data_IF_815316427817
#
_entry.id   IF_815316427817
#
_cell.length_a   1.000
_cell.length_b   1.000
_cell.length_c   1.000
_cell.angle_alpha   90.00
_cell.angle_beta   90.00
_cell.angle_gamma   90.00
#
_symmetry.space_group_name_H-M   'P 1'
#
loop_
_entity.id
_entity.type
_entity.pdbx_description
1 polymer ?
#
# COMPACT_ATOMS: atom_id res chain seq x y z
N UNK A 1 -19.43 -28.14 28.28
CA UNK A 1 -20.41 -28.18 26.54
C UNK A 1 -19.70 -27.48 25.58
N UNK A 2 -19.09 -27.50 24.75
CA UNK A 2 -18.35 -27.02 23.83
C UNK A 2 -19.52 -26.31 22.78
N UNK A 3 -18.68 -24.74 23.24
CA UNK A 3 -20.06 -24.12 22.22
C UNK A 3 -19.81 -24.66 20.40
N UNK A 4 -20.85 -24.75 19.87
CA UNK A 4 -20.96 -25.31 18.62
C UNK A 4 -21.34 -23.57 17.70
N UNK A 5 -19.81 -23.73 17.09
CA UNK A 5 -19.64 -22.43 16.17
C UNK A 5 -20.73 -22.48 15.46
N UNK A 6 -21.41 -21.66 14.30
CA UNK A 6 -21.91 -21.76 13.15
C UNK A 6 -20.91 -21.70 12.12
N UNK A 7 -20.97 -22.76 11.51
CA UNK A 7 -19.72 -23.21 10.35
C UNK A 7 -19.83 -21.75 9.41
N UNK A 8 -20.94 -21.66 8.97
CA UNK A 8 -21.48 -20.57 7.87
C UNK A 8 -20.76 -19.51 8.56
N UNK A 9 -20.97 -18.50 9.73
CA UNK A 9 -20.93 -17.34 9.93
C UNK A 9 -18.94 -17.14 9.88
N UNK A 10 -18.71 -18.26 10.00
CA UNK A 10 -16.82 -18.57 10.37
C UNK A 10 -16.73 -17.94 8.71
N UNK A 11 -17.67 -18.60 7.78
CA UNK A 11 -17.29 -18.89 6.22
C UNK A 11 -17.52 -17.08 5.58
N UNK A 12 -18.70 -16.53 5.58
CA UNK A 12 -19.23 -15.30 5.18
C UNK A 12 -19.10 -13.62 6.19
N UNK A 13 -19.31 -14.61 7.17
CA UNK A 13 -18.92 -13.28 7.70
C UNK A 13 -17.35 -12.23 8.73
N UNK A 14 -17.13 -11.78 8.07
CA UNK A 14 -15.44 -11.43 8.14
C UNK A 14 -15.86 -10.24 9.36
N UNK A 15 -14.61 -11.53 10.51
CA UNK A 15 -14.91 -10.89 11.88
C UNK A 15 -15.75 -11.67 12.92
N UNK A 16 -16.41 -12.34 12.46
CA UNK A 16 -17.77 -12.97 13.08
C UNK A 16 -16.96 -13.21 14.59
N UNK A 17 -16.56 -12.64 15.23
CA UNK A 17 -16.37 -12.81 16.72
C UNK A 17 -18.04 -13.14 17.60
N UNK A 18 -18.70 -13.86 17.90
CA UNK A 18 -19.79 -13.63 18.69
C UNK A 18 -19.31 -13.01 20.10
N UNK A 19 -19.45 -11.90 20.38
CA UNK A 19 -19.10 -11.37 21.85
C UNK A 19 -18.81 -12.81 22.78
N UNK A 20 -17.59 -12.78 23.32
CA UNK A 20 -17.76 -14.07 24.29
C UNK A 20 -18.82 -14.24 25.51
N UNK A 21 -19.43 -12.96 25.46
CA UNK A 21 -20.82 -13.13 26.43
C UNK A 21 -21.56 -11.91 25.64
N UNK A 22 -22.98 -12.17 25.92
CA UNK A 22 -24.10 -10.97 26.30
C UNK A 22 -23.24 -10.35 27.50
N UNK A 23 -23.50 -9.33 28.35
CA UNK A 23 -23.32 -8.59 29.17
C UNK A 23 -23.97 -9.40 30.15
N UNK A 24 -23.95 -9.92 30.85
CA UNK A 24 -24.41 -10.51 32.25
C UNK A 24 -24.44 -9.83 33.40
N UNK A 25 -25.54 -9.18 34.13
CA UNK A 25 -24.95 -8.70 35.72
C UNK A 25 -25.02 -9.83 36.20
N UNK A 26 -23.86 -10.07 37.20
CA UNK A 26 -23.28 -11.11 37.62
C UNK A 26 -24.44 -11.19 38.98
N UNK A 27 -24.96 -12.61 39.32
CA UNK A 27 -25.91 -12.71 40.62
C UNK A 27 -24.80 -13.22 41.49
N UNK A 28 -25.18 -12.88 42.55
CA UNK A 28 -23.96 -13.31 43.81
C UNK A 28 -23.63 -14.84 43.94
N UNK A 29 -22.30 -15.57 43.90
CA UNK A 29 -22.51 -17.08 43.80
C UNK A 29 -23.09 -17.52 44.99
N UNK A 30 -24.32 -18.88 44.95
CA UNK A 30 -24.52 -19.46 46.37
C UNK A 30 -23.44 -20.78 45.97
N UNK A 31 -22.61 -21.28 47.45
CA UNK A 31 -21.95 -22.03 47.27
C UNK A 31 -23.31 -23.36 47.39
N UNK A 32 -23.37 -24.19 46.47
CA UNK A 32 -24.12 -25.29 46.20
C UNK A 32 -23.31 -26.31 46.43
N UNK A 33 -22.99 -27.69 47.33
CA UNK A 33 -22.38 -28.59 47.40
C UNK A 33 -21.62 -28.73 49.06
N UNK A 34 -22.12 -28.68 49.71
CA UNK A 34 -21.73 -29.64 51.03
C UNK A 34 -23.00 -30.42 51.41
N UNK A 35 -23.61 -31.64 50.95
CA UNK A 35 -24.34 -32.55 50.85
C UNK A 35 -24.34 -33.94 49.90
N UNK A 36 -23.04 -34.29 50.25
CA UNK A 36 -23.15 -36.06 50.09
C UNK A 36 -21.78 -36.50 49.98
N UNK A 37 -21.39 -36.42 51.31
CA UNK A 37 -20.16 -37.81 51.61
C UNK A 37 -20.15 -37.94 52.71
N UNK A 38 -21.08 -39.81 52.70
CA UNK A 38 -21.48 -39.90 54.15
C UNK A 38 -20.34 -40.28 55.46
N UNK A 39 -20.12 -40.90 56.48
CA UNK A 39 -19.43 -40.57 57.07
C UNK A 39 -17.75 -41.59 56.71
N UNK A 40 -17.87 -42.43 56.25
CA UNK A 40 -16.98 -42.97 55.44
C UNK A 40 -16.05 -42.17 54.86
N UNK A 41 -16.15 -40.69 54.39
CA UNK A 41 -15.21 -39.66 53.49
C UNK A 41 -14.19 -39.79 54.53
N UNK A 42 -14.69 -39.67 55.98
CA UNK A 42 -13.29 -38.80 56.94
C UNK A 42 -12.68 -40.11 57.35
N UNK A 43 -12.63 -41.12 56.63
CA UNK A 43 -11.17 -42.58 57.29
C UNK A 43 -10.39 -41.86 56.92
N UNK A 44 -8.99 -41.72 58.06
CA UNK A 44 -7.79 -40.76 57.83
C UNK A 44 -6.68 -41.63 56.43
N UNK A 45 -6.96 -43.37 56.30
CA UNK A 45 -5.90 -43.87 55.51
C UNK A 45 -6.61 -44.15 53.87
N UNK A 46 -8.12 -44.07 53.43
CA UNK A 46 -8.28 -44.59 52.10
C UNK A 46 -7.39 -44.19 51.24
N UNK A 47 -6.99 -43.27 51.45
CA UNK A 47 -6.22 -42.76 49.98
C UNK A 47 -4.08 -42.50 49.90
N UNK A 48 -3.85 -44.12 50.72
CA UNK A 48 -2.55 -44.25 50.77
C UNK A 48 -1.59 -45.16 49.97
N UNK A 49 -2.62 -45.76 49.50
CA UNK A 49 -1.96 -46.82 48.44
C UNK A 49 -1.56 -46.00 46.72
N UNK A 50 -0.48 -45.51 46.70
CA UNK A 50 0.04 -44.80 45.79
C UNK A 50 0.26 -46.06 44.42
N UNK A 51 -0.75 -46.03 43.82
CA UNK A 51 -1.22 -46.53 42.47
C UNK A 51 0.13 -46.11 41.57
N UNK A 52 1.11 -46.66 41.32
CA UNK A 52 2.20 -46.57 40.23
C UNK A 52 1.70 -46.00 39.08
N UNK A 53 0.85 -46.66 38.59
CA UNK A 53 -0.33 -46.15 37.12
C UNK A 53 -0.96 -44.96 37.28
N UNK A 54 -1.31 -44.36 38.22
CA UNK A 54 -1.53 -42.97 38.80
C UNK A 54 -0.70 -41.67 38.21
N UNK A 55 0.59 -41.92 38.70
CA UNK A 55 1.33 -41.54 38.27
C UNK A 55 1.94 -41.00 36.77
N UNK A 56 1.51 -41.98 36.07
CA UNK A 56 1.79 -42.24 34.88
C UNK A 56 0.83 -41.28 33.76
N UNK A 57 -0.54 -40.73 34.78
CA UNK A 57 -1.33 -40.26 33.77
C UNK A 57 -1.40 -38.73 34.08
N UNK A 58 -0.24 -38.00 35.08
CA UNK A 58 -0.07 -36.98 35.66
C UNK A 58 1.33 -36.36 34.86
N UNK A 59 2.21 -37.16 34.90
CA UNK A 59 3.24 -37.04 33.67
C UNK A 59 3.02 -36.73 32.42
N UNK A 60 2.09 -36.30 31.70
CA UNK A 60 2.27 -35.68 30.85
C UNK A 60 3.04 -34.14 31.07
N UNK A 61 4.23 -33.95 31.00
CA UNK A 61 4.99 -32.34 30.99
C UNK A 61 3.69 -31.75 29.81
N UNK A 62 2.91 -30.85 30.97
CA UNK A 62 2.08 -29.70 30.41
C UNK A 62 3.76 -28.99 29.50
N UNK A 63 3.65 -29.60 28.28
CA UNK A 63 4.81 -28.35 27.43
C UNK A 63 3.96 -27.21 27.14
N UNK A 64 3.99 -26.47 28.05
CA UNK A 64 3.84 -25.05 28.25
C UNK A 64 4.61 -24.69 26.79
N UNK A 65 4.05 -23.84 25.95
CA UNK A 65 4.90 -23.42 24.81
C UNK A 65 5.55 -22.33 25.27
N UNK A 66 6.79 -22.11 25.01
CA UNK A 66 7.57 -21.37 25.52
C UNK A 66 7.59 -20.10 25.45
N UNK A 67 6.49 -19.10 26.12
CA UNK A 67 6.64 -18.06 26.13
C UNK A 67 7.73 -17.79 25.86
N UNK A 68 7.87 -16.81 24.59
CA UNK A 68 9.02 -15.87 24.85
C UNK A 68 8.77 -14.74 25.76
N UNK A 69 9.77 -14.58 27.04
CA UNK A 69 9.26 -13.23 28.48
C UNK A 69 10.50 -13.07 27.22
N UNK A 70 9.78 -11.84 26.64
CA UNK A 70 10.49 -10.68 26.11
C UNK A 70 11.13 -10.06 27.84
N UNK A 71 12.84 -10.55 27.68
CA UNK A 71 13.27 -9.66 29.35
C UNK A 71 13.62 -8.34 28.75
N UNK A 72 12.24 -7.36 29.62
CA UNK A 72 12.64 -5.99 29.27
C UNK A 72 13.70 -5.30 29.38
N UNK A 73 14.65 -6.06 30.35
CA UNK A 73 16.29 -5.83 30.28
C UNK A 73 17.24 -6.07 29.49
N UNK A 74 16.92 -7.13 28.50
CA UNK A 74 17.73 -7.07 27.32
C UNK A 74 17.10 -5.98 25.99
N UNK A 75 16.28 -5.65 25.93
CA UNK A 75 15.77 -4.53 24.83
C UNK A 75 16.46 -3.18 25.54
N UNK A 76 17.91 -2.71 24.97
CA UNK A 76 18.40 -1.71 25.55
C UNK A 76 18.35 -0.45 25.07
N UNK A 77 18.20 -0.87 23.73
CA UNK A 77 16.78 0.84 22.63
C UNK A 77 15.79 0.50 22.32
N UNK A 78 15.42 1.36 22.95
CA UNK A 78 13.90 2.03 22.63
C UNK A 78 12.88 1.87 21.38
N UNK A 79 11.83 1.56 21.07
CA UNK A 79 11.07 1.28 19.85
C UNK A 79 11.63 2.54 19.20
N UNK A 80 10.97 3.41 19.80
CA UNK A 80 11.68 5.13 19.10
C UNK A 80 13.56 4.92 18.49
N UNK A 81 14.19 4.79 19.19
CA UNK A 81 15.43 4.74 18.67
C UNK A 81 15.56 3.56 17.92
N UNK A 82 14.75 2.16 17.95
CA UNK A 82 15.45 1.39 16.86
C UNK A 82 14.13 1.82 15.19
N UNK A 83 13.29 2.79 15.70
CA UNK A 83 12.63 3.32 14.26
C UNK A 83 12.98 4.29 13.94
N UNK A 84 13.51 5.49 14.47
CA UNK A 84 14.21 6.71 14.44
C UNK A 84 14.78 6.72 13.09
N UNK A 85 14.67 7.20 12.07
CA UNK A 85 15.44 7.33 10.67
C UNK A 85 16.12 8.57 11.08
N UNK A 86 17.27 8.31 10.49
CA UNK A 86 18.49 9.61 10.65
C UNK A 86 17.56 10.75 9.68
N UNK A 87 16.85 11.94 10.00
CA UNK A 87 16.11 12.64 9.79
C UNK A 87 16.47 13.80 10.53
N UNK A 88 17.98 14.46 9.45
CA UNK A 88 18.19 16.06 10.50
C UNK A 88 17.97 16.48 9.09
N UNK A 89 17.76 17.32 8.99
CA UNK A 89 17.36 18.68 7.75
C UNK A 89 18.48 19.51 8.49
N UNK A 90 19.20 19.45 7.38
CA UNK A 90 20.93 20.49 7.74
C UNK A 90 21.07 21.21 6.60
N UNK A 91 20.52 21.05 5.69
CA UNK A 91 20.67 22.27 4.69
C UNK A 91 19.43 23.03 4.29
N UNK A 92 19.18 24.02 4.01
CA UNK A 92 18.08 25.13 3.29
C UNK A 92 18.65 25.63 2.63
N UNK A 93 18.26 25.40 0.72
CA UNK A 93 18.62 26.00 -0.23
C UNK A 93 18.08 26.94 -0.56
N UNK A 94 16.90 27.06 -0.01
CA UNK A 94 15.52 28.41 -0.88
C UNK A 94 15.83 29.69 0.18
N UNK A 95 14.89 30.10 -0.39
CA UNK A 95 15.28 31.96 0.13
C UNK A 95 14.94 31.27 1.02
N UNK A 96 14.91 32.97 2.47
CA UNK A 96 14.81 33.05 3.65
C UNK A 96 12.99 33.12 4.27
N UNK A 97 12.74 31.83 4.84
CA UNK A 97 11.36 32.07 5.18
C UNK A 97 10.83 33.35 5.39
N UNK A 98 9.59 33.49 4.90
CA UNK A 98 9.02 34.96 4.95
C UNK A 98 8.28 34.72 6.74
N UNK A 99 8.57 35.72 7.63
CA UNK A 99 7.78 36.02 8.74
C UNK A 99 6.67 36.82 8.48
N UNK A 100 5.58 36.25 8.24
CA UNK A 100 4.07 37.27 7.64
C UNK A 100 3.86 37.56 9.47
N UNK A 101 4.19 39.09 9.01
CA UNK A 101 3.40 40.09 9.71
C UNK A 101 1.67 40.14 10.11
N UNK A 102 1.42 39.33 11.12
CA UNK A 102 0.09 39.25 11.47
C UNK A 102 -0.37 41.00 12.21
N UNK A 103 -0.96 41.48 11.13
CA UNK A 103 -1.68 42.68 11.70
C UNK A 103 -3.06 42.55 12.63
N UNK A 104 -2.07 42.46 14.00
CA UNK A 104 -3.42 42.12 15.21
C UNK A 104 -4.04 42.99 15.55
N UNK A 105 -5.00 43.98 14.56
CA UNK A 105 -5.97 44.67 15.06
C UNK A 105 -7.19 44.28 15.07
N UNK A 106 -7.55 43.53 16.43
CA UNK A 106 -8.63 43.46 17.39
C UNK A 106 -9.12 43.65 18.20
N UNK A 107 -10.63 43.19 19.10
CA UNK A 107 -10.58 43.97 19.80
C UNK A 107 -10.85 42.97 20.73
N UNK A 108 -9.88 42.64 21.99
CA UNK A 108 -9.66 41.05 22.24
C UNK A 108 -10.27 40.70 23.52
N UNK A 109 -11.60 42.10 23.74
CA UNK A 109 -12.46 41.67 24.42
C UNK A 109 -13.64 41.38 24.07
N UNK A 110 -14.10 41.39 22.43
CA UNK A 110 -15.08 40.65 22.19
C UNK A 110 -14.70 39.49 21.47
N UNK A 111 -13.27 38.88 21.10
CA UNK A 111 -12.76 37.75 20.38
C UNK A 111 -13.32 36.72 22.00
N UNK A 112 -12.54 37.27 23.21
CA UNK A 112 -12.67 36.42 24.14
C UNK A 112 -14.41 35.89 24.58
N UNK A 113 -15.15 36.80 24.71
CA UNK A 113 -16.05 36.73 24.95
C UNK A 113 -16.78 35.68 23.93
N UNK A 114 -16.79 36.21 22.59
CA UNK A 114 -17.12 34.93 21.42
C UNK A 114 -16.37 33.63 21.74
N UNK A 115 -15.57 33.49 22.26
CA UNK A 115 -14.78 32.23 22.52
C UNK A 115 -15.23 31.36 24.15
N UNK A 116 -15.53 31.96 24.95
CA UNK A 116 -15.97 31.65 25.93
C UNK A 116 -17.83 31.15 25.21
N UNK A 117 -18.55 31.78 24.67
CA UNK A 117 -19.43 31.55 24.18
C UNK A 117 -19.14 30.21 22.84
N UNK A 118 -18.61 29.94 22.68
CA UNK A 118 -17.97 29.20 21.49
C UNK A 118 -18.75 29.37 19.91
N UNK A 119 -18.60 30.78 20.44
CA UNK A 119 -19.08 31.33 18.66
C UNK A 119 -18.04 31.98 17.52
N UNK A 120 -16.61 31.82 18.08
CA UNK A 120 -15.42 32.35 17.49
C UNK A 120 -15.57 31.84 16.42
N UNK A 121 -15.77 32.03 14.69
CA UNK A 121 -15.32 31.39 13.40
C UNK A 121 -13.65 32.19 13.07
N UNK A 122 -13.17 30.96 12.39
CA UNK A 122 -11.52 31.13 11.45
C UNK A 122 -12.09 31.02 10.37
N UNK A 123 -11.76 32.07 9.45
CA UNK A 123 -11.49 32.80 7.99
C UNK A 123 -10.59 31.55 7.76
N UNK A 124 -10.84 30.26 7.21
CA UNK A 124 -10.58 29.67 6.46
C UNK A 124 -9.64 30.13 5.18
N UNK A 125 -10.06 30.58 4.41
CA UNK A 125 -9.63 31.29 3.52
C UNK A 125 -8.39 32.35 3.70
N UNK A 126 -8.35 32.87 4.63
CA UNK A 126 -7.08 33.70 5.02
C UNK A 126 -5.98 32.60 5.76
N UNK A 127 -6.03 31.80 5.50
CA UNK A 127 -4.63 30.58 6.76
C UNK A 127 -3.89 30.13 5.69
N UNK A 128 -2.71 30.25 6.00
CA UNK A 128 -1.55 29.50 4.83
C UNK A 128 -1.29 28.27 5.95
N UNK A 129 -1.78 27.69 4.69
CA UNK A 129 -1.23 26.21 5.18
C UNK A 129 0.38 25.41 5.08
N UNK A 130 1.51 26.27 5.48
CA UNK A 130 2.56 25.62 4.73
C UNK A 130 3.50 24.47 5.71
N UNK A 131 3.38 23.40 5.88
CA UNK A 131 3.71 22.57 6.67
C UNK A 131 4.63 21.79 6.41
N UNK A 132 5.99 21.94 6.53
CA UNK A 132 7.44 21.03 6.20
C UNK A 132 7.19 19.55 6.56
N UNK A 133 6.46 19.11 7.33
CA UNK A 133 6.04 17.32 8.07
C UNK A 133 5.40 16.82 7.17
N UNK A 134 4.82 17.79 6.06
CA UNK A 134 3.84 17.00 4.81
C UNK A 134 5.06 16.55 4.11
N UNK A 135 5.91 17.31 4.06
CA UNK A 135 7.07 16.68 2.64
C UNK A 135 7.74 15.97 2.93
N UNK A 136 7.72 15.81 4.43
CA UNK A 136 8.63 14.54 4.96
C UNK A 136 7.85 13.49 5.29
N UNK A 137 7.01 13.51 5.49
CA UNK A 137 5.98 11.97 5.31
C UNK A 137 5.71 11.64 4.01
N UNK A 138 6.01 12.27 2.68
CA UNK A 138 5.95 12.02 0.95
C UNK A 138 6.99 11.85 1.10
N UNK A 139 8.39 11.72 1.91
CA UNK A 139 10.05 11.74 0.97
C UNK A 139 10.09 12.77 0.14
N UNK A 140 9.77 13.83 -0.13
CA UNK A 140 9.86 14.42 -1.39
C UNK A 140 11.11 15.18 -1.53
N UNK A 141 11.76 16.09 -0.52
CA UNK A 141 12.88 16.50 -0.52
C UNK A 141 14.09 15.37 -0.61
N UNK A 142 14.50 14.65 0.07
CA UNK A 142 15.05 13.38 -0.13
C UNK A 142 15.25 12.80 -1.35
N UNK A 143 14.19 12.50 -1.80
CA UNK A 143 13.72 11.70 -3.43
C UNK A 143 14.22 12.84 -4.58
N UNK A 144 14.38 13.93 -3.84
CA UNK A 144 14.33 15.43 -5.22
C UNK A 144 15.70 15.36 -5.11
N UNK A 145 15.92 15.96 -3.85
CA UNK A 145 17.84 16.61 -4.12
C UNK A 145 18.85 15.39 -3.76
N UNK A 146 18.95 15.23 -1.97
CA UNK A 146 19.78 14.65 -1.25
C UNK A 146 19.00 14.33 0.43
N UNK A 147 19.20 13.17 1.43
CA UNK A 147 18.22 13.33 2.44
C UNK A 147 19.08 14.48 3.29
N UNK A 148 18.43 15.13 3.91
CA UNK A 148 18.78 16.94 4.61
C UNK A 148 18.51 17.59 4.36
N UNK A 149 18.37 18.11 2.97
CA UNK A 149 18.32 19.08 2.37
C UNK A 149 16.84 19.26 1.68
N UNK A 150 16.82 20.73 2.52
CA UNK A 150 14.99 21.05 2.55
C UNK A 150 14.71 23.00 1.83
N UNK A 151 13.90 23.35 1.55
CA UNK A 151 13.52 24.90 1.52
C UNK A 151 11.87 25.02 1.72
N UNK A 152 11.91 26.47 2.15
CA UNK A 152 10.56 26.32 2.22
C UNK A 152 9.68 27.20 1.24
N UNK A 153 8.65 27.16 1.34
CA UNK A 153 7.71 27.93 0.39
C UNK A 153 7.70 29.13 0.34
N UNK A 154 8.04 30.39 -0.33
CA UNK A 154 8.27 31.63 -0.01
C UNK A 154 7.48 32.71 -0.98
N UNK A 155 7.10 32.12 -2.15
CA UNK A 155 6.34 32.65 -3.03
C UNK A 155 5.44 31.88 -3.24
N UNK A 156 3.72 32.47 -3.29
CA UNK A 156 2.75 31.70 -3.33
C UNK A 156 2.40 31.08 -4.96
N UNK A 157 2.66 29.73 -5.08
CA UNK A 157 2.69 28.91 -6.17
C UNK A 157 1.41 28.05 -6.42
N UNK A 158 0.42 28.67 -6.86
CA UNK A 158 -0.60 27.49 -6.97
C UNK A 158 -0.78 26.94 -8.38
N UNK A 159 -1.25 25.88 -9.06
CA UNK A 159 -0.81 25.20 -10.63
C UNK A 159 -2.74 24.42 -9.85
N UNK A 160 -3.59 24.77 -11.30
CA UNK A 160 -4.48 24.19 -11.25
C UNK A 160 -5.02 23.84 -12.62
N UNK A 161 -5.86 23.16 -12.59
CA UNK A 161 -5.96 22.07 -13.58
C UNK A 161 -7.69 22.06 -14.46
N UNK A 162 -8.45 23.20 -14.75
CA UNK A 162 -9.99 23.46 -14.77
C UNK A 162 -10.39 23.72 -13.06
N UNK A 163 -11.37 23.05 -12.85
CA UNK A 163 -11.78 23.47 -11.27
C UNK A 163 -10.77 22.81 -10.07
N UNK A 164 -9.15 21.98 -10.72
CA UNK A 164 -9.13 21.35 -9.56
C UNK A 164 -7.92 21.64 -9.46
N UNK A 165 -7.84 21.88 -7.84
CA UNK A 165 -6.30 22.42 -7.84
C UNK A 165 -5.15 21.71 -7.42
N UNK A 166 -3.99 21.50 -7.69
CA UNK A 166 -2.52 20.79 -7.22
C UNK A 166 -2.60 21.28 -5.81
N UNK A 167 -2.60 20.31 -4.59
CA UNK A 167 -2.37 20.94 -3.18
C UNK A 167 -1.42 20.44 -2.92
N UNK A 168 -1.22 19.86 -1.88
CA UNK A 168 0.04 19.18 -0.70
C UNK A 168 -0.30 17.50 -0.91
N UNK A 169 -0.04 17.06 -2.07
CA UNK A 169 -0.66 15.30 -1.75
C UNK A 169 -2.12 15.14 -2.14
N UNK A 170 -2.64 16.07 -2.43
CA UNK A 170 -4.29 15.67 -2.98
C UNK A 170 -3.96 14.47 -4.18
N UNK A 171 -5.48 13.27 -4.27
CA UNK A 171 -5.31 12.84 -5.52
C UNK A 171 -5.87 13.35 -6.24
N UNK A 172 -5.52 13.59 -7.78
CA UNK A 172 -5.83 13.29 -9.08
C UNK A 172 -5.77 12.56 -10.28
N UNK A 173 -6.82 12.33 -10.97
CA UNK A 173 -6.40 11.78 -12.18
C UNK A 173 -6.03 11.66 -13.53
N UNK A 174 -5.45 11.13 -14.07
CA UNK A 174 -4.01 11.62 -15.35
C UNK A 174 -5.57 11.92 -16.48
N UNK A 175 -6.87 11.36 -16.53
CA UNK A 175 -8.13 12.31 -17.12
C UNK A 175 -7.85 14.19 -16.57
N UNK A 176 -7.95 14.14 -15.69
CA UNK A 176 -8.23 15.47 -15.84
C UNK A 176 -6.50 16.36 -15.83
N UNK A 177 -5.54 16.01 -15.63
CA UNK A 177 -4.13 16.24 -16.35
C UNK A 177 -4.16 16.12 -17.59
N UNK A 178 -5.17 16.15 -18.58
CA UNK A 178 -4.39 15.76 -19.90
C UNK A 178 -4.30 17.07 -20.87
N UNK A 179 -4.67 18.29 -19.94
CA UNK A 179 -4.03 19.33 -21.08
C UNK A 179 -3.31 19.72 -19.86
N UNK A 180 -1.75 20.62 -20.23
CA UNK A 180 -1.35 21.94 -19.33
C UNK A 180 -1.89 22.59 -18.44
N UNK A 181 -1.48 23.13 -16.56
CA UNK A 181 -2.33 23.51 -16.30
C UNK A 181 -2.39 25.19 -16.12
N UNK A 182 -2.67 25.51 -15.46
CA UNK A 182 -2.50 26.85 -15.19
C UNK A 182 -2.06 27.28 -13.99
N UNK A 183 -0.76 28.20 -14.10
CA UNK A 183 -0.03 28.55 -13.20
C UNK A 183 -0.79 29.95 -12.49
N UNK A 184 -0.42 29.80 -11.50
CA UNK A 184 -0.81 31.18 -10.47
C UNK A 184 0.70 31.67 -9.69
N UNK A 185 1.32 32.52 -10.03
CA UNK A 185 2.31 32.99 -9.48
C UNK A 185 2.29 34.50 -9.07
N UNK A 186 2.90 34.83 -7.91
CA UNK A 186 2.91 35.63 -6.96
C UNK A 186 4.06 36.57 -7.75
N UNK A 187 3.64 37.86 -7.80
CA UNK A 187 4.61 38.73 -8.50
C UNK A 187 5.05 39.77 -7.16
N UNK A 188 6.35 39.88 -7.08
CA UNK A 188 6.99 40.38 -6.09
C UNK A 188 7.83 42.10 -6.80
N UNK A 189 7.04 42.19 -8.08
CA UNK A 189 6.85 43.24 -8.73
C UNK A 189 8.81 44.10 -9.09
N UNK A 190 9.63 43.30 -8.53
CA UNK A 190 11.05 43.93 -8.57
C UNK A 190 11.86 43.47 -9.92
N UNK A 191 11.41 42.69 -11.10
CA UNK A 191 12.04 42.54 -12.06
C UNK A 191 12.05 41.35 -11.94
N UNK A 192 12.06 40.30 -12.56
CA UNK A 192 12.78 38.54 -12.11
C UNK A 192 11.82 37.77 -13.09
N UNK A 193 12.74 36.73 -13.10
CA UNK A 193 11.81 35.11 -13.86
C UNK A 193 12.20 34.57 -13.26
N UNK A 194 10.86 33.05 -13.41
CA UNK A 194 10.58 32.28 -12.82
C UNK A 194 10.63 31.26 -13.50
N UNK A 195 10.92 29.77 -13.25
CA UNK A 195 11.08 28.20 -14.02
C UNK A 195 10.49 26.93 -13.51
N UNK A 196 9.46 26.42 -13.95
CA UNK A 196 8.18 25.60 -13.30
C UNK A 196 8.86 24.27 -14.17
N UNK A 197 8.73 23.69 -13.05
CA UNK A 197 9.53 21.59 -13.59
C UNK A 197 8.37 21.01 -12.93
N UNK A 198 7.76 20.05 -13.69
CA UNK A 198 6.73 19.44 -13.35
C UNK A 198 7.56 17.81 -13.83
N UNK A 199 7.37 17.12 -12.18
CA UNK A 199 8.74 16.07 -12.13
C UNK A 199 7.60 14.86 -11.77
N UNK A 200 7.52 13.63 -12.26
CA UNK A 200 7.07 12.79 -11.65
C UNK A 200 8.28 11.65 -10.95
N UNK A 201 8.00 11.62 -9.73
CA UNK A 201 9.11 10.70 -8.66
C UNK A 201 9.00 9.25 -8.89
N UNK A 202 8.21 9.08 -9.49
CA UNK A 202 7.70 7.17 -9.23
C UNK A 202 7.75 6.57 -10.36
N UNK A 203 8.05 7.42 -11.46
CA UNK A 203 7.73 7.24 -13.08
C UNK A 203 8.60 6.41 -14.04
N UNK A 204 9.50 6.27 -13.27
CA UNK A 204 10.90 5.90 -14.05
C UNK A 204 10.80 4.28 -14.36
N UNK A 205 10.77 3.10 -15.12
CA UNK A 205 10.38 2.11 -15.54
C UNK A 205 11.86 1.52 -16.43
N UNK A 206 12.54 2.81 -16.62
CA UNK A 206 13.74 2.17 -17.64
C UNK A 206 14.89 1.77 -16.95
N UNK A 207 15.09 2.76 -15.87
CA UNK A 207 16.58 2.66 -15.08
C UNK A 207 16.23 1.19 -13.97
N UNK A 208 17.40 0.36 -14.22
CA UNK A 208 17.32 -0.11 -12.52
C UNK A 208 17.40 0.62 -11.23
N UNK A 209 16.89 0.33 -10.16
CA UNK A 209 17.11 1.53 -9.00
C UNK A 209 18.49 1.24 -8.49
N UNK A 210 19.11 2.20 -8.74
CA UNK A 210 20.64 2.43 -8.04
C UNK A 210 20.15 1.40 -6.19
N UNK A 211 21.03 0.85 -6.13
CA UNK A 211 21.13 0.06 -4.71
C UNK A 211 21.84 1.10 -3.45
N UNK A 212 22.21 2.38 -4.43
CA UNK A 212 22.54 3.24 -2.65
C UNK A 212 21.49 4.43 -2.90
N UNK A 213 20.68 4.37 -3.38
CA UNK A 213 19.15 5.33 -3.05
C UNK A 213 19.55 6.88 -2.68
N UNK A 214 20.63 7.19 -3.55
CA UNK A 214 21.07 8.39 -3.51
C UNK A 214 20.61 9.47 -4.70
N UNK A 215 20.96 8.74 -6.02
CA UNK A 215 20.06 9.26 -6.90
C UNK A 215 19.33 9.02 -7.59
N UNK A 216 18.32 9.05 -7.47
CA UNK A 216 16.88 8.54 -8.00
C UNK A 216 16.55 9.32 -8.97
N UNK A 217 16.02 8.56 -9.99
CA UNK A 217 15.87 9.17 -11.28
C UNK A 217 14.54 9.64 -11.56
N UNK A 218 14.33 10.50 -11.66
CA UNK A 218 13.02 11.08 -12.50
C UNK A 218 12.35 10.95 -13.69
N UNK A 219 11.06 11.56 -13.68
CA UNK A 219 10.52 11.58 -15.31
C UNK A 219 10.35 12.72 -15.67
N UNK A 220 11.06 13.84 -16.23
CA UNK A 220 9.81 15.07 -16.42
C UNK A 220 9.08 15.05 -17.67
N UNK A 221 7.94 16.00 -17.03
CA UNK A 221 6.41 16.08 -18.08
C UNK A 221 6.58 17.20 -18.53
N UNK A 222 6.91 18.45 -17.79
CA UNK A 222 7.03 19.61 -18.17
C UNK A 222 7.89 20.48 -18.01
N UNK A 223 8.40 21.20 -18.44
CA UNK A 223 9.62 22.72 -18.58
C UNK A 223 9.37 23.72 -19.11
N UNK A 224 8.84 25.04 -18.44
CA UNK A 224 8.91 26.12 -18.66
C UNK A 224 9.89 27.29 -18.20
N UNK A 225 10.33 27.39 -18.78
CA UNK A 225 11.85 29.11 -18.46
C UNK A 225 11.08 30.23 -18.39
N UNK A 226 12.28 31.34 -18.08
CA UNK A 226 11.82 32.86 -18.33
C UNK A 226 10.79 33.12 -17.97
N UNK A 227 9.51 32.94 -17.30
CA UNK A 227 8.27 33.04 -16.78
C UNK A 227 8.56 34.55 -16.06
N UNK A 228 7.75 35.68 -16.57
CA UNK A 228 8.13 36.90 -16.00
C UNK A 228 7.03 36.95 -14.71
N UNK A 229 8.00 37.69 -13.56
CA UNK A 229 6.70 37.68 -12.20
C UNK A 229 5.84 38.32 -12.68
N UNK A 230 4.09 37.30 -12.13
CA UNK A 230 3.18 37.31 -12.22
C UNK A 230 2.25 37.39 -13.87
N UNK A 231 3.79 36.90 -14.87
CA UNK A 231 2.48 35.68 -15.58
C UNK A 231 2.68 34.46 -14.89
N UNK A 232 1.93 34.37 -16.20
CA UNK A 232 1.96 32.32 -16.72
C UNK A 232 2.33 31.74 -18.27
N UNK A 233 2.92 32.95 -19.12
CA UNK A 233 3.76 33.03 -20.14
C UNK A 233 5.65 32.95 -20.17
N UNK A 234 5.80 31.76 -20.73
CA UNK A 234 7.34 31.84 -20.74
C UNK A 234 8.12 30.75 -21.83
N UNK A 235 9.26 30.31 -21.88
CA UNK A 235 9.36 29.54 -22.57
C UNK A 235 9.81 28.17 -22.33
N UNK A 236 8.75 27.46 -23.24
CA UNK A 236 8.88 26.07 -23.08
C UNK A 236 9.98 25.26 -23.63
N UNK A 237 10.99 24.82 -22.44
CA UNK A 237 11.89 23.46 -22.63
C UNK A 237 11.52 22.74 -22.90
N UNK A 238 10.32 22.10 -22.05
CA UNK A 238 10.43 20.84 -22.23
C UNK A 238 8.45 20.67 -22.79
N UNK A 239 8.18 20.07 -23.55
CA UNK A 239 6.40 20.27 -24.14
C UNK A 239 5.95 19.48 -22.92
N UNK A 240 4.70 19.97 -22.31
CA UNK A 240 3.64 19.24 -21.47
C UNK A 240 3.70 17.26 -21.83
N UNK A 241 3.21 16.55 -21.36
CA UNK A 241 3.26 15.44 -21.40
C UNK A 241 2.23 15.05 -19.83
N UNK A 242 1.22 14.49 -20.02
CA UNK A 242 0.47 14.15 -19.52
C UNK A 242 0.80 13.14 -18.23
N UNK A 243 0.39 13.35 -16.66
CA UNK A 243 1.01 12.25 -15.74
C UNK A 243 1.03 10.99 -16.19
N UNK A 244 1.59 9.92 -16.53
CA UNK A 244 1.27 8.46 -17.03
C UNK A 244 1.93 7.57 -15.79
N UNK A 245 1.09 7.27 -14.71
CA UNK A 245 1.25 6.46 -14.12
C UNK A 245 0.71 4.56 -14.50
N UNK A 246 1.65 4.10 -14.21
CA UNK A 246 1.56 2.30 -14.85
C UNK A 246 0.41 1.69 -14.05
N UNK A 247 0.18 0.43 -15.09
CA UNK A 247 -1.51 -0.36 -14.34
C UNK A 247 -0.61 -0.84 -12.94
N UNK A 248 -0.92 -0.75 -12.20
CA UNK A 248 -0.31 -1.57 -10.84
C UNK A 248 0.80 -1.46 -9.74
N UNK A 249 1.52 0.29 -10.40
CA UNK A 249 2.69 0.21 -9.54
C UNK A 249 1.92 1.70 -8.16
N UNK A 250 0.97 1.76 -8.31
CA UNK A 250 -0.12 2.02 -6.88
C UNK A 250 -0.18 4.09 -7.80
N UNK A 251 0.61 4.94 -6.51
CA UNK A 251 0.20 6.16 -6.49
C UNK A 251 1.26 6.87 -7.37
N UNK A 252 0.94 7.70 -8.06
CA UNK A 252 2.99 8.29 -8.38
C UNK A 252 2.88 10.10 -7.68
N UNK A 253 3.86 10.31 -7.03
CA UNK A 253 3.78 11.57 -6.34
C UNK A 253 4.20 12.35 -8.13
N UNK A 254 3.51 13.53 -7.97
CA UNK A 254 3.81 14.27 -9.18
C UNK A 254 4.19 15.71 -8.54
N UNK A 255 5.33 16.32 -9.13
CA UNK A 255 5.69 17.66 -7.77
C UNK A 255 5.81 18.38 -9.28
N UNK A 256 5.64 19.73 -8.59
CA UNK A 256 5.77 21.53 -9.65
C UNK A 256 6.62 21.50 -8.64
N UNK A 257 7.65 22.36 -9.26
CA UNK A 257 8.52 23.22 -8.95
C UNK A 257 8.72 24.10 -9.07
N UNK A 258 8.75 25.65 -8.37
CA UNK A 258 8.78 26.98 -9.18
C UNK A 258 10.25 26.97 -8.80
N UNK A 259 11.64 27.49 -9.47
CA UNK A 259 12.40 27.95 -9.29
C UNK A 259 12.56 29.78 -9.98
N UNK A 260 13.13 30.24 -9.17
CA UNK A 260 13.48 32.21 -9.04
C UNK A 260 14.30 32.15 -9.38
N UNK A 261 15.13 33.20 -10.41
CA UNK A 261 16.23 33.69 -10.91
C UNK A 261 16.16 35.15 -11.50
N UNK A 262 17.08 36.08 -11.36
CA UNK A 262 17.01 37.29 -11.44
C UNK A 262 17.26 37.57 -12.77
N UNK A 263 18.08 37.20 -13.60
CA UNK A 263 18.18 36.79 -15.41
C UNK A 263 18.25 36.33 -16.01
N UNK A 264 17.65 36.35 -17.39
CA UNK A 264 17.33 35.34 -17.92
C UNK A 264 18.15 34.11 -18.40
N UNK A 265 17.84 32.83 -18.24
CA UNK A 265 18.27 31.62 -18.38
C UNK A 265 18.43 31.17 -19.49
N UNK A 266 19.38 30.45 -20.20
CA UNK A 266 19.73 29.78 -21.11
C UNK A 266 19.73 27.95 -20.76
N UNK A 267 17.99 27.55 -20.83
CA UNK A 267 18.01 25.89 -20.86
C UNK A 267 18.33 24.83 -21.91
N UNK A 268 18.60 25.47 -23.13
CA UNK A 268 18.71 24.62 -24.30
C UNK A 268 19.68 23.36 -24.36
N UNK A 269 20.22 23.16 -23.48
CA UNK A 269 21.00 21.42 -23.39
C UNK A 269 19.94 20.81 -22.41
N UNK A 270 18.61 21.34 -22.53
CA UNK A 270 17.52 20.35 -21.50
C UNK A 270 16.19 20.01 -22.87
N UNK A 271 16.70 21.12 -23.46
CA UNK A 271 15.28 21.00 -24.62
C UNK A 271 15.10 19.37 -25.07
N UNK A 272 14.02 18.92 -24.69
CA UNK A 272 13.66 17.99 -25.61
C UNK A 272 12.31 17.94 -26.04
N UNK A 273 12.33 17.99 -27.63
CA UNK A 273 11.30 17.90 -28.59
C UNK A 273 10.38 16.58 -28.61
N UNK A 274 11.12 15.46 -28.53
CA UNK A 274 10.58 14.24 -28.78
C UNK A 274 9.42 13.69 -27.38
N UNK A 275 8.12 13.19 -27.78
CA UNK A 275 7.53 12.54 -26.67
C UNK A 275 7.96 11.56 -26.43
N UNK A 276 8.99 11.21 -26.47
CA UNK A 276 9.75 10.12 -26.15
C UNK A 276 9.69 9.76 -24.30
N UNK A 277 9.49 8.79 -23.60
CA UNK A 277 9.20 8.91 -22.61
C UNK A 277 10.99 8.18 -21.85
N UNK A 278 11.77 7.84 -22.35
CA UNK A 278 13.04 7.65 -22.10
C UNK A 278 13.89 8.30 -22.02
N UNK A 279 13.74 9.40 -23.20
CA UNK A 279 14.88 10.55 -23.25
C UNK A 279 14.39 11.48 -22.30
N UNK A 280 12.63 11.61 -21.63
CA UNK A 280 12.70 11.96 -20.49
C UNK A 280 13.05 11.85 -19.10
N UNK A 281 13.63 10.75 -18.77
CA UNK A 281 14.18 10.30 -17.52
C UNK A 281 15.20 11.75 -17.32
N UNK A 282 15.34 11.88 -16.01
CA UNK A 282 15.77 13.54 -15.71
C UNK A 282 16.38 13.40 -14.02
N UNK A 283 17.31 14.04 -13.38
CA UNK A 283 17.89 13.82 -12.49
C UNK A 283 17.85 15.55 -11.88
N UNK A 284 16.84 15.63 -10.95
CA UNK A 284 16.74 16.81 -10.72
C UNK A 284 18.04 17.50 -9.98
N UNK A 285 18.63 16.49 -8.98
CA UNK A 285 19.77 17.16 -7.98
C UNK A 285 21.09 17.67 -9.09
N UNK A 286 21.16 16.64 -10.54
CA UNK A 286 22.48 17.58 -11.10
C UNK A 286 21.74 18.54 -11.75
N UNK A 287 20.72 18.81 -12.39
CA UNK A 287 20.38 19.96 -12.81
C UNK A 287 20.47 21.09 -11.85
N UNK A 288 20.01 21.15 -10.71
CA UNK A 288 20.17 22.01 -8.97
C UNK A 288 21.63 22.16 -9.51
N UNK A 289 22.14 21.27 -9.04
CA UNK A 289 23.77 21.11 -8.94
C UNK A 289 24.60 22.50 -10.32
N UNK A 290 24.29 22.04 -11.70
CA UNK A 290 25.07 22.61 -12.59
C UNK A 290 24.46 24.32 -12.36
N UNK A 291 23.29 24.79 -12.27
CA UNK A 291 22.58 25.77 -12.26
C UNK A 291 22.68 26.52 -10.30
N UNK A 292 22.99 26.11 -9.62
CA UNK A 292 22.94 26.22 -8.52
C UNK A 292 23.13 27.82 -7.88
N UNK A 293 23.78 29.03 -8.57
CA UNK A 293 24.61 29.85 -8.61
C UNK A 293 23.12 30.68 -9.34
N UNK A 294 22.56 30.12 -10.25
CA UNK A 294 21.64 31.05 -11.25
C UNK A 294 19.96 30.83 -10.73
N UNK A 295 19.70 29.36 -10.33
CA UNK A 295 18.42 29.48 -10.01
C UNK A 295 18.07 29.17 -8.50
N UNK A 296 16.99 29.71 -7.84
CA UNK A 296 16.89 29.63 -6.52
C UNK A 296 15.46 28.53 -5.98
N UNK A 297 15.28 27.53 -5.37
CA UNK A 297 14.19 26.91 -5.24
C UNK A 297 13.00 28.23 -4.45
N UNK A 298 11.73 28.52 -5.00
CA UNK A 298 10.75 29.64 -4.28
C UNK A 298 9.59 28.54 -4.09
N UNK A 299 8.93 27.92 -4.29
CA UNK A 299 7.89 27.44 -4.42
C UNK A 299 7.60 25.81 -4.55
N UNK A 300 6.83 24.96 -4.31
CA UNK A 300 6.68 23.77 -4.61
C UNK A 300 5.30 22.92 -3.97
N UNK A 301 4.48 22.39 -4.83
CA UNK A 301 3.54 21.65 -4.68
C UNK A 301 3.27 20.24 -5.57
N UNK A 302 2.65 19.54 -4.85
CA UNK A 302 2.73 18.00 -5.37
C UNK A 302 1.17 17.02 -5.79
N UNK A 303 1.01 16.45 -6.71
CA UNK A 303 -0.21 16.14 -6.70
C UNK A 303 0.33 14.32 -6.92
N UNK A 304 -1.10 13.62 -6.09
CA UNK A 304 -0.80 11.64 -6.29
C UNK A 304 -1.72 11.58 -7.65
N UNK A 305 -1.03 10.87 -8.55
CA UNK A 305 -1.88 10.31 -9.30
C UNK A 305 -1.96 8.99 -9.73
N UNK A 306 -3.18 8.35 -9.98
CA UNK A 306 -3.10 6.55 -10.13
C UNK A 306 -3.32 6.36 -11.47
N UNK A 307 -3.32 5.42 -12.20
CA UNK A 307 -3.54 4.69 -12.86
C UNK A 307 -5.27 4.98 -13.31
N UNK A 308 -5.57 5.25 -14.66
CA UNK A 308 -6.63 5.38 -15.64
C UNK A 308 -6.83 5.29 -17.10
N UNK A 309 -7.87 5.29 -17.40
CA UNK A 309 -7.88 4.79 -18.76
C UNK A 309 -7.13 5.60 -19.85
N UNK A 310 -7.27 7.17 -19.38
CA UNK A 310 -6.55 7.60 -20.12
C UNK A 310 -5.23 7.73 -20.49
N UNK A 311 -4.68 7.12 -19.23
CA UNK A 311 -3.22 6.71 -19.41
C UNK A 311 -2.65 5.90 -20.80
N UNK A 312 -4.04 4.84 -20.69
CA UNK A 312 -3.25 3.62 -22.00
C UNK A 312 -3.33 4.55 -23.28
N UNK A 313 -4.41 5.59 -23.64
CA UNK A 313 -3.97 6.20 -24.77
C UNK A 313 -3.15 7.07 -24.63
N UNK A 314 -2.95 7.82 -23.65
CA UNK A 314 -1.39 8.72 -24.01
C UNK A 314 0.07 7.95 -24.61
N UNK A 315 -0.10 6.73 -23.87
CA UNK A 315 0.87 5.76 -24.22
C UNK A 315 0.87 5.55 -25.74
N UNK A 316 -0.23 4.65 -26.23
CA UNK A 316 -0.56 4.81 -27.32
C UNK A 316 -0.12 5.52 -28.56
N UNK A 317 -0.66 6.67 -28.38
CA UNK A 317 -0.29 8.22 -28.93
C UNK A 317 1.47 8.17 -28.83
N UNK A 318 1.89 7.72 -27.79
CA UNK A 318 3.30 7.96 -27.96
C UNK A 318 3.96 6.17 -28.59
N UNK A 319 3.19 5.71 -28.93
CA UNK A 319 4.21 4.26 -29.49
C UNK A 319 4.44 3.51 -28.26
N UNK A 320 4.06 3.28 -27.42
CA UNK A 320 3.99 2.28 -26.33
C UNK A 320 3.32 1.44 -26.10
N UNK A 321 3.62 0.39 -25.80
CA UNK A 321 2.42 -0.64 -25.30
C UNK A 321 2.07 -0.19 -23.78
N UNK A 322 1.18 -0.55 -22.96
CA UNK A 322 0.37 0.11 -21.57
C UNK A 322 1.02 -1.18 -20.74
N UNK A 323 2.36 -0.92 -19.99
CA UNK A 323 2.80 -1.82 -19.11
C UNK A 323 1.47 -2.24 -18.01
N UNK A 324 1.58 -3.46 -17.75
CA UNK A 324 1.11 -4.34 -16.55
C UNK A 324 1.38 -4.18 -15.52
N UNK A 325 1.99 -3.66 -14.20
CA UNK A 325 2.28 -4.76 -13.10
C UNK A 325 1.83 -5.45 -11.96
N UNK A 326 2.14 -6.15 -11.21
CA UNK A 326 1.21 -6.74 -10.67
C UNK A 326 2.16 -6.92 -8.96
N UNK A 327 1.85 -6.52 -8.10
CA UNK A 327 2.27 -6.66 -6.99
C UNK A 327 2.85 -8.36 -6.37
N UNK A 328 3.69 -8.46 -6.72
CA UNK A 328 4.21 -9.72 -5.86
C UNK A 328 4.49 -9.93 -4.58
N UNK A 329 3.40 -10.87 -3.97
CA UNK A 329 3.93 -11.19 -2.10
C UNK A 329 4.85 -12.12 -2.18
N UNK A 330 5.56 -11.65 -1.10
CA UNK A 330 6.89 -12.25 -0.57
C UNK A 330 6.17 -13.83 -0.49
N UNK A 331 6.92 -15.03 -0.98
CA UNK A 331 6.71 -16.04 -0.67
C UNK A 331 6.54 -16.14 0.77
N UNK A 332 5.45 -17.00 1.02
CA UNK A 332 5.72 -17.61 2.57
C UNK A 332 6.95 -17.91 2.91
N UNK A 333 7.13 -17.75 4.03
CA UNK A 333 8.31 -18.64 5.01
C UNK A 333 8.17 -20.39 5.12
N UNK A 334 8.17 -21.08 4.42
CA UNK A 334 7.69 -22.67 5.06
C UNK A 334 9.03 -23.51 5.47
N UNK A 335 9.07 -24.51 6.59
CA UNK A 335 9.87 -24.74 7.24
C UNK A 335 10.27 -25.90 6.31
N UNK A 336 11.33 -26.49 5.96
CA UNK A 336 11.84 -27.73 5.15
C UNK A 336 11.10 -28.90 5.54
N UNK A 337 11.00 -29.46 4.26
CA UNK A 337 9.90 -30.82 3.88
C UNK A 337 10.79 -31.67 5.32
N UNK A 338 9.99 -31.89 6.04
CA UNK A 338 10.23 -33.73 6.74
C UNK A 338 9.78 -34.73 6.31
N UNK A 339 10.15 -36.08 6.88
CA UNK A 339 9.41 -36.99 6.42
C UNK A 339 8.20 -37.55 7.63
N UNK A 340 8.80 -36.97 8.59
CA UNK A 340 7.92 -37.20 9.74
C UNK A 340 8.85 -36.00 10.23
N UNK A 341 7.20 -35.29 10.71
CA UNK A 341 6.98 -33.67 11.58
C UNK A 341 6.79 -33.91 12.57
N UNK A 342 7.82 -33.76 13.51
CA UNK A 342 7.71 -33.68 15.13
C UNK A 342 6.24 -33.28 15.92
N UNK A 343 5.73 -32.01 15.34
CA UNK A 343 4.58 -31.68 15.44
C UNK A 343 3.69 -32.73 14.28
N UNK A 344 2.47 -33.01 14.93
CA UNK A 344 1.05 -33.74 14.67
C UNK A 344 0.96 -32.25 13.40
N UNK A 345 0.14 -32.77 12.48
CA UNK A 345 -0.17 -31.67 11.26
C UNK A 345 -1.42 -32.64 10.85
N UNK A 346 -2.29 -32.08 9.89
CA UNK A 346 -3.28 -32.86 9.42
C UNK A 346 -2.50 -32.96 7.80
N UNK A 347 -2.59 -34.15 7.37
CA UNK A 347 -1.37 -35.24 5.95
C UNK A 347 -1.95 -33.87 5.08
N UNK A 348 -3.31 -33.59 5.06
CA UNK A 348 -3.63 -32.81 3.61
C UNK A 348 -2.67 -30.82 3.31
N UNK A 349 -3.14 -30.87 4.44
CA UNK A 349 -2.27 -29.43 4.88
C UNK A 349 -0.90 -29.48 4.57
N UNK A 350 -0.27 -30.72 5.39
CA UNK A 350 1.30 -30.59 5.23
C UNK A 350 2.02 -30.70 3.74
N UNK A 351 1.56 -32.07 2.96
CA UNK A 351 1.61 -31.93 1.72
C UNK A 351 1.42 -30.99 0.58
N UNK A 352 -0.06 -30.27 1.22
CA UNK A 352 -0.22 -29.08 0.67
C UNK A 352 0.49 -28.19 0.17
N UNK A 353 1.58 -28.04 1.43
CA UNK A 353 2.15 -26.62 1.81
C UNK A 353 3.42 -27.05 0.87
N UNK A 354 3.77 -27.92 0.23
CA UNK A 354 5.70 -28.28 -0.37
C UNK A 354 4.98 -29.17 -1.85
N UNK A 355 3.58 -28.86 -2.37
CA UNK A 355 3.38 -29.21 -3.54
C UNK A 355 3.85 -27.54 -4.43
N UNK A 356 4.24 -27.96 -5.83
CA UNK A 356 4.51 -27.17 -6.55
C UNK A 356 3.15 -26.23 -7.19
N UNK A 357 3.49 -25.06 -6.82
CA UNK A 357 2.34 -24.11 -7.66
C UNK A 357 1.66 -24.40 -8.87
N UNK A 358 2.51 -25.03 -9.72
CA UNK A 358 2.05 -25.21 -11.39
C UNK A 358 1.15 -26.40 -11.40
N UNK A 359 1.67 -27.59 -10.57
CA UNK A 359 0.68 -28.71 -10.45
C UNK A 359 -0.63 -28.33 -9.60
N UNK A 360 -0.85 -27.72 -8.82
CA UNK A 360 -2.19 -27.24 -8.26
C UNK A 360 -2.74 -26.15 -9.24
N UNK A 361 -1.99 -25.43 -9.51
CA UNK A 361 -2.73 -24.62 -10.52
C UNK A 361 -3.54 -25.15 -11.71
N UNK A 362 -3.13 -26.40 -12.40
CA UNK A 362 -2.95 -27.33 -13.22
C UNK A 362 -4.31 -28.05 -13.18
N UNK A 363 -4.55 -28.49 -11.92
CA UNK A 363 -5.35 -29.44 -10.71
C UNK A 363 -6.98 -28.12 -10.83
N UNK A 364 -6.45 -27.81 -10.86
CA UNK A 364 -7.61 -26.15 -10.42
C UNK A 364 -8.26 -26.01 -11.72
N UNK A 365 -7.58 -25.39 -12.73
CA UNK A 365 -7.75 -25.07 -14.20
C UNK A 365 -8.71 -26.28 -14.96
N UNK A 366 -8.31 -27.61 -14.27
CA UNK A 366 -8.93 -29.08 -15.04
C UNK A 366 -10.21 -28.93 -14.70
N UNK A 367 -9.99 -28.97 -12.98
CA UNK A 367 -11.80 -28.75 -12.45
C UNK A 367 -12.37 -27.69 -13.06
N UNK A 368 -12.24 -26.50 -13.39
CA UNK A 368 -12.72 -25.52 -13.90
C UNK A 368 -13.32 -25.39 -15.26
N UNK A 369 -12.59 -26.06 -15.90
CA UNK A 369 -12.62 -26.65 -17.52
C UNK A 369 -14.12 -27.40 -17.16
N UNK A 370 -13.67 -28.79 -16.32
CA UNK A 370 -14.51 -29.93 -15.83
C UNK A 370 -16.22 -29.62 -15.14
N UNK A 371 -16.17 -28.66 -15.01
CA UNK A 371 -17.42 -27.54 -14.50
C UNK A 371 -17.96 -26.62 -15.43
N UNK A 372 -17.21 -26.06 -15.94
CA UNK A 372 -17.83 -25.38 -17.76
C UNK A 372 -18.53 -26.30 -18.17
N UNK A 373 -17.90 -27.68 -18.65
CA UNK A 373 -18.44 -28.40 -19.64
C UNK A 373 -20.00 -29.18 -18.85
N UNK A 374 -19.89 -29.35 -18.03
CA UNK A 374 -21.14 -30.33 -16.99
C UNK A 374 -21.87 -29.15 -16.66
N UNK A 375 -21.90 -28.10 -15.99
CA UNK A 375 -22.56 -27.14 -16.00
C UNK A 375 -23.35 -25.70 -16.41
N UNK A 376 -22.01 -25.63 -17.35
CA UNK A 376 -21.88 -24.21 -18.38
C UNK A 376 -21.63 -22.71 -17.67
N UNK A 377 -21.29 -23.10 -16.50
CA UNK A 377 -21.23 -21.97 -15.60
C UNK A 377 -19.93 -22.38 -14.50
N UNK A 378 -18.95 -21.50 -14.26
CA UNK A 378 -18.77 -21.80 -12.89
C UNK A 378 -18.69 -20.52 -11.81
N UNK A 379 -20.00 -20.58 -11.09
CA UNK A 379 -20.25 -19.85 -10.54
C UNK A 379 -20.27 -20.39 -8.81
N UNK A 380 -20.10 -19.60 -7.65
CA UNK A 380 -20.02 -19.74 -6.62
C UNK A 380 -21.19 -20.14 -5.77
N UNK A 381 -21.18 -21.60 -4.88
CA UNK A 381 -22.47 -22.07 -4.01
C UNK A 381 -22.59 -20.97 -3.55
N UNK A 382 -23.94 -20.71 -3.18
CA UNK A 382 -24.48 -19.63 -2.23
C UNK A 382 -24.58 -20.19 -0.58
N UNK A 383 -24.24 -21.47 -0.93
CA UNK A 383 -23.87 -22.18 0.88
C UNK A 383 -22.69 -23.13 0.89
N UNK A 384 -21.71 -23.16 2.22
CA UNK A 384 -20.50 -23.83 1.74
C UNK A 384 -20.79 -25.60 1.63
N UNK A 385 -21.99 -26.02 2.04
CA UNK A 385 -22.64 -27.69 1.97
C UNK A 385 -23.95 -27.19 2.24
N UNK A 386 -24.80 -27.66 0.86
CA UNK A 386 -26.35 -27.54 0.99
C UNK A 386 -26.61 -29.38 1.86
N UNK A 387 -26.02 -29.90 1.80
CA UNK A 387 -26.25 -31.54 2.76
C UNK A 387 -25.66 -31.64 4.03
N UNK A 388 -25.35 -30.61 4.50
CA UNK A 388 -24.44 -30.49 5.68
C UNK A 388 -24.08 -31.64 6.74
N UNK A 389 -25.36 -32.41 7.07
CA UNK A 389 -25.55 -33.29 7.60
C UNK A 389 -25.44 -34.61 7.56
N UNK A 390 -25.61 -34.68 6.34
CA UNK A 390 -25.11 -36.07 5.69
C UNK A 390 -23.97 -36.35 5.16
N UNK A 391 -23.65 -35.19 4.46
CA UNK A 391 -21.99 -35.16 3.99
C UNK A 391 -20.94 -35.17 5.16
N UNK A 392 -21.37 -34.62 6.24
CA UNK A 392 -20.46 -34.60 7.77
C UNK A 392 -20.59 -36.26 7.88
N UNK A 393 -21.55 -37.44 7.61
CA UNK A 393 -21.80 -38.71 8.54
C UNK A 393 -21.17 -39.56 7.30
N UNK A 394 -21.39 -38.96 6.44
CA UNK A 394 -20.63 -40.08 4.69
C UNK A 394 -19.37 -39.63 4.64
N UNK A 395 -18.35 -38.85 4.76
CA UNK A 395 -17.54 -37.83 4.21
C UNK A 395 -16.60 -37.92 5.31
N UNK A 396 -15.09 -38.81 5.61
CA UNK A 396 -14.15 -38.30 6.00
C UNK A 396 -13.99 -36.78 6.58
N UNK A 397 -13.18 -36.47 7.82
CA UNK A 397 -13.42 -35.05 8.26
C UNK A 397 -12.63 -34.34 7.38
N UNK A 398 -11.70 -34.42 6.77
CA UNK A 398 -10.60 -33.70 5.88
C UNK A 398 -11.72 -33.30 4.35
N UNK A 399 -11.73 -34.19 3.68
CA UNK A 399 -12.94 -34.49 2.42
C UNK A 399 -14.11 -33.52 3.02
N UNK A 400 -14.57 -33.80 3.44
CA UNK A 400 -15.98 -32.34 4.10
C UNK A 400 -15.31 -30.96 3.93
N UNK A 401 -14.60 -31.11 4.72
CA UNK A 401 -13.30 -29.40 4.78
C UNK A 401 -13.46 -28.89 3.54
N UNK A 402 -12.70 -29.66 2.96
CA UNK A 402 -12.18 -29.71 1.21
C UNK A 402 -13.30 -28.96 0.45
N UNK A 403 -14.88 -30.39 0.46
CA UNK A 403 -16.00 -29.18 0.21
C UNK A 403 -16.35 -28.15 -0.07
N UNK A 404 -16.58 -28.04 1.58
CA UNK A 404 -16.45 -26.63 1.79
C UNK A 404 -15.84 -25.52 0.94
N UNK A 405 -14.41 -25.41 1.26
CA UNK A 405 -13.65 -24.79 0.44
C UNK A 405 -13.72 -24.87 -0.52
N UNK A 406 -14.07 -25.51 -1.36
CA UNK A 406 -14.08 -25.34 -2.98
C UNK A 406 -15.51 -24.81 -3.22
N UNK A 407 -16.75 -25.03 -2.49
CA UNK A 407 -17.80 -24.34 -2.76
C UNK A 407 -17.95 -22.76 -2.60
N UNK A 408 -16.76 -22.52 -1.25
CA UNK A 408 -17.13 -21.01 -0.80
C UNK A 408 -16.16 -20.65 -1.66
N UNK A 409 -14.93 -21.11 -2.60
CA UNK A 409 -13.07 -20.38 -3.36
C UNK A 409 -12.50 -20.09 -2.27
N UNK A 410 -12.14 -20.93 -1.09
CA UNK A 410 -11.36 -20.14 -0.36
C UNK A 410 -10.12 -20.97 -0.70
N UNK A 411 -8.73 -20.24 0.11
CA UNK A 411 -7.31 -20.70 -0.48
C UNK A 411 -7.50 -21.08 -1.81
N UNK A 412 -6.78 -22.19 -2.39
CA UNK A 412 -6.41 -22.62 -4.00
C UNK A 412 -7.94 -22.85 -4.97
N UNK A 413 -9.47 -22.89 -4.21
CA UNK A 413 -10.48 -23.22 -4.42
C UNK A 413 -10.80 -21.26 -5.17
N UNK A 414 -10.32 -20.66 -4.74
CA UNK A 414 -10.43 -18.95 -5.11
C UNK A 414 -10.17 -19.20 -6.62
N UNK A 415 -9.79 -19.59 -7.46
CA UNK A 415 -9.33 -19.90 -9.07
C UNK A 415 -10.46 -20.63 -9.73
N UNK A 416 -11.54 -20.95 -9.26
CA UNK A 416 -12.82 -21.95 -9.69
C UNK A 416 -13.22 -20.56 -10.35
N UNK A 417 -13.13 -19.55 -9.37
CA UNK A 417 -14.63 -18.56 -9.51
C UNK A 417 -14.20 -17.53 -9.75
N UNK A 418 -12.95 -16.76 -9.76
CA UNK A 418 -12.35 -15.95 -10.49
C UNK A 418 -12.64 -15.36 -11.84
N UNK A 419 -13.90 -15.01 -11.93
CA UNK A 419 -14.18 -13.72 -13.12
C UNK A 419 -13.09 -13.19 -13.97
N UNK A 420 -12.79 -13.47 -15.08
CA UNK A 420 -11.80 -12.70 -16.17
C UNK A 420 -11.46 -11.30 -15.72
N UNK A 421 -9.88 -11.85 -15.16
CA UNK A 421 -9.62 -10.67 -14.35
C UNK A 421 -8.31 -10.72 -14.08
N UNK A 422 -7.86 -11.81 -13.01
CA UNK A 422 -5.85 -12.29 -12.90
C UNK A 422 -5.63 -12.87 -14.22
N UNK A 423 -5.78 -12.95 -15.42
CA UNK A 423 -5.05 -13.89 -16.05
C UNK A 423 -3.92 -13.63 -15.99
N UNK A 424 -3.17 -14.85 -15.29
CA UNK A 424 -1.85 -14.93 -14.74
C UNK A 424 -1.26 -15.17 -15.89
N UNK A 425 -0.03 -14.50 -15.62
CA UNK A 425 1.01 -14.92 -16.68
C UNK A 425 1.40 -16.47 -17.36
N UNK A 426 1.19 -17.48 -16.40
CA UNK A 426 1.00 -18.66 -16.25
C UNK A 426 -0.02 -19.12 -17.46
N UNK A 427 -1.27 -18.89 -17.72
CA UNK A 427 -1.91 -19.23 -18.39
C UNK A 427 -1.49 -18.27 -19.95
N UNK A 428 -0.71 -17.62 -19.74
CA UNK A 428 0.41 -16.99 -21.28
C UNK A 428 1.11 -18.10 -21.00
N UNK A 429 1.96 -18.99 -20.04
CA UNK A 429 3.24 -19.85 -20.29
C UNK A 429 2.64 -20.80 -20.54
N UNK A 430 1.52 -21.34 -20.06
CA UNK A 430 1.19 -22.63 -20.60
C UNK A 430 0.31 -22.80 -21.56
N UNK A 431 -0.42 -21.65 -22.22
CA UNK A 431 -0.80 -21.05 -24.04
C UNK A 431 0.37 -21.56 -24.26
N UNK A 432 1.76 -21.07 -24.36
CA UNK A 432 2.75 -20.91 -25.52
C UNK A 432 3.45 -22.63 -25.14
N UNK A 433 3.05 -23.21 -24.19
CA UNK A 433 3.27 -24.83 -23.89
C UNK A 433 2.83 -25.53 -24.62
N UNK A 434 1.45 -25.19 -25.02
CA UNK A 434 0.73 -25.95 -25.44
C UNK A 434 0.63 -25.69 -26.87
N UNK A 435 0.81 -24.28 -27.73
CA UNK A 435 0.98 -23.96 -28.60
C UNK A 435 2.38 -24.50 -29.27
N UNK A 436 3.77 -24.80 -28.26
CA UNK A 436 4.61 -25.64 -29.06
C UNK A 436 4.74 -27.04 -29.08
N UNK A 437 3.76 -27.37 -28.06
CA UNK A 437 3.60 -29.02 -28.26
C UNK A 437 2.59 -29.17 -29.62
N UNK A 438 1.31 -28.27 -29.50
CA UNK A 438 0.90 -28.24 -31.12
C UNK A 438 1.58 -28.40 -32.26
N UNK A 439 2.84 -27.69 -32.07
CA UNK A 439 3.67 -27.10 -33.25
C UNK A 439 4.63 -28.54 -33.39
N UNK A 440 4.49 -29.23 -32.49
CA UNK A 440 5.52 -30.28 -32.54
C UNK A 440 5.03 -31.43 -32.75
N UNK A 441 3.82 -31.90 -32.48
CA UNK A 441 2.80 -32.78 -32.94
C UNK A 441 2.47 -32.44 -34.37
N UNK A 442 2.71 -31.65 -35.25
CA UNK A 442 2.30 -31.17 -36.50
C UNK A 442 3.74 -31.48 -37.58
N UNK A 443 4.93 -31.54 -36.93
CA UNK A 443 6.43 -31.55 -37.57
C UNK A 443 6.20 -33.37 -37.95
N UNK A 444 5.78 -34.66 -36.70
CA UNK A 444 5.91 -35.83 -36.67
C UNK A 444 4.81 -36.60 -37.41
N UNK A 445 4.25 -35.69 -38.30
CA UNK A 445 3.00 -36.03 -38.98
C UNK A 445 3.09 -36.33 -40.92
#
# INVERSE_FOLDING_TARGET
>A
MKRIRSIYAEHYIKRSHRAKHTPRVGRPWRPRVIAWAGPTAFMRDRWYERSAWYKARIQKPEIVPNLHIIDPNRIVETFEERTKAERSREIDIGFKKREEKIDVEKDEGLLEKLARKRELEIDLDKLSFDQLSIYDHFNIFDDLFVPGVYFYNTQRFGVRYGSNSVERGNLLTAKVASDPPKLEIESFGTGGFNTVLMVNMDGDAFTEAEKDGIDKTQVIHWMVSNIPDGSDEGETIVPYVPPIPFKGTGYHRVVFILFRHQEKISLDEFKKEKMDFGERVFKLNRFFKQRENEITPSGLNFAQFRWDESVDKVLDEIGYKSPRFFYEWNEPLTPDQKEFPKKVMPFNYYLDMYRPKEVVEREMFKKKLEKLVHEGKCEKANYPDTMYVENRKKLPRWQHKELMMENVGKGKYAALYLQNGYVNAVEQGIKKQEEEELKKGVSSS
#
